data_IF_002391450328
#
_entry.id   IF_002391450328
#
_cell.length_a   1.000
_cell.length_b   1.000
_cell.length_c   1.000
_cell.angle_alpha   90.00
_cell.angle_beta   90.00
_cell.angle_gamma   90.00
#
_symmetry.space_group_name_H-M   'P 1'
#
loop_
_entity.id
_entity.type
_entity.pdbx_description
1 polymer ?
#
# COMPACT_ATOMS: atom_id res chain seq x y z
N UNK A 1 44.59 9.58 -24.39
CA UNK A 1 43.10 9.54 -24.29
C UNK A 1 42.23 9.20 -23.34
N UNK A 2 41.84 9.59 -22.77
CA UNK A 2 41.14 9.52 -20.93
C UNK A 2 39.95 9.30 -22.20
N UNK A 3 39.33 7.57 -21.58
CA UNK A 3 37.94 7.15 -21.84
C UNK A 3 37.18 7.69 -20.39
N UNK A 4 36.63 8.85 -21.42
CA UNK A 4 35.29 9.15 -20.58
C UNK A 4 34.08 8.15 -20.69
N UNK A 5 34.55 7.50 -19.40
CA UNK A 5 32.79 6.62 -18.58
C UNK A 5 31.84 7.43 -18.87
N UNK A 6 31.00 7.23 -20.19
CA UNK A 6 29.51 8.09 -20.17
C UNK A 6 28.69 7.09 -19.18
N UNK A 7 28.81 7.76 -17.83
CA UNK A 7 28.16 7.66 -16.28
C UNK A 7 26.97 8.02 -17.23
N UNK A 8 25.74 6.80 -17.76
CA UNK A 8 24.44 6.64 -17.30
C UNK A 8 23.83 7.16 -16.00
N UNK A 9 22.64 8.25 -16.24
CA UNK A 9 22.29 8.74 -15.46
C UNK A 9 21.24 8.04 -14.47
N UNK A 10 20.79 8.56 -13.25
CA UNK A 10 20.16 7.37 -12.74
C UNK A 10 18.88 7.50 -13.36
N UNK A 11 18.28 8.29 -13.58
CA UNK A 11 16.97 8.96 -14.45
C UNK A 11 17.21 7.37 -15.67
N UNK A 12 18.09 7.27 -16.43
CA UNK A 12 18.17 6.67 -17.73
C UNK A 12 18.28 4.87 -17.17
N UNK A 13 19.52 4.60 -16.30
CA UNK A 13 19.32 3.41 -15.48
C UNK A 13 17.86 2.73 -14.93
N UNK A 14 17.43 3.98 -13.72
CA UNK A 14 16.40 3.07 -13.10
C UNK A 14 14.74 3.76 -13.16
N UNK A 15 14.54 4.08 -14.65
CA UNK A 15 13.33 4.87 -15.14
C UNK A 15 12.67 3.63 -16.18
N UNK A 16 12.11 2.99 -16.09
CA UNK A 16 11.20 2.73 -17.43
C UNK A 16 10.36 3.91 -18.17
N UNK A 17 10.28 3.78 -19.78
CA UNK A 17 9.32 4.96 -20.21
C UNK A 17 8.07 4.39 -20.87
N UNK A 18 7.18 5.37 -21.10
CA UNK A 18 5.86 5.28 -21.32
C UNK A 18 5.17 3.53 -20.78
N UNK A 19 4.80 4.11 -19.33
CA UNK A 19 4.45 2.85 -18.48
C UNK A 19 3.20 2.99 -18.62
N UNK A 20 2.04 2.02 -18.82
CA UNK A 20 0.60 1.96 -18.08
C UNK A 20 0.47 2.10 -16.32
N UNK A 21 0.14 2.65 -15.82
CA UNK A 21 -0.16 3.42 -14.21
C UNK A 21 -1.29 2.32 -13.68
N UNK A 22 -2.09 1.73 -14.90
CA UNK A 22 -3.04 0.78 -14.78
C UNK A 22 -2.73 -0.36 -13.88
N UNK A 23 -1.22 -0.77 -14.46
CA UNK A 23 -0.22 -2.14 -14.20
C UNK A 23 -0.20 -1.87 -12.88
N UNK A 24 -0.10 -0.82 -12.15
CA UNK A 24 0.73 -0.42 -10.63
C UNK A 24 -0.47 -0.23 -9.60
N UNK A 25 -2.03 0.27 -10.00
CA UNK A 25 -2.32 0.20 -9.26
C UNK A 25 -3.72 -0.74 -9.33
N UNK A 26 -4.10 -1.28 -7.51
CA UNK A 26 -5.05 -2.35 -7.59
C UNK A 26 -6.58 -1.79 -8.22
N UNK A 27 -7.14 -0.68 -8.62
CA UNK A 27 -7.72 -0.15 -9.31
C UNK A 27 -7.94 -0.73 -10.67
N UNK A 28 -6.47 -0.99 -11.05
CA UNK A 28 -6.52 -1.14 -12.47
C UNK A 28 -6.96 0.29 -13.52
N UNK A 29 -6.64 1.31 -12.90
CA UNK A 29 -6.96 2.64 -13.70
C UNK A 29 -5.62 3.51 -13.58
N UNK A 30 -5.43 4.04 -14.82
CA UNK A 30 -4.23 5.06 -14.98
C UNK A 30 -3.40 5.00 -16.31
N UNK A 31 -3.41 6.39 -16.18
CA UNK A 31 -2.65 6.51 -17.84
C UNK A 31 -1.21 6.36 -18.45
N UNK A 32 -0.49 6.33 -19.64
CA UNK A 32 0.65 6.09 -19.37
C UNK A 32 2.06 7.02 -19.06
N UNK A 33 2.82 6.57 -18.04
CA UNK A 33 3.83 7.68 -17.28
C UNK A 33 4.73 7.73 -18.33
N UNK A 34 5.35 8.77 -18.44
CA UNK A 34 6.70 9.12 -19.34
C UNK A 34 7.65 8.27 -18.37
N UNK A 35 7.80 8.37 -16.95
CA UNK A 35 8.91 8.17 -16.29
C UNK A 35 8.29 7.56 -15.36
N UNK A 36 8.89 5.77 -15.22
CA UNK A 36 8.18 4.92 -13.73
C UNK A 36 9.43 4.18 -13.54
N UNK A 37 9.85 4.56 -12.48
CA UNK A 37 11.12 3.91 -11.26
C UNK A 37 10.56 2.64 -10.50
N UNK A 38 11.25 1.95 -9.86
CA UNK A 38 11.58 1.22 -8.65
C UNK A 38 12.69 0.32 -8.57
N UNK A 39 13.46 1.55 -7.61
CA UNK A 39 13.94 1.20 -6.91
C UNK A 39 14.14 -0.19 -5.76
N UNK A 40 15.25 -0.69 -5.95
CA UNK A 40 15.32 -2.11 -5.03
C UNK A 40 16.10 -1.87 -3.69
N UNK A 41 16.92 -0.78 -3.71
CA UNK A 41 17.53 -0.08 -2.64
C UNK A 41 16.89 1.61 -1.93
N UNK A 42 17.40 1.70 -0.49
CA UNK A 42 17.43 3.54 -0.36
C UNK A 42 18.81 3.79 -1.18
N UNK A 43 19.63 3.53 -1.65
CA UNK A 43 20.57 4.09 -2.10
C UNK A 43 20.26 4.45 -3.65
N UNK A 44 19.34 3.21 -4.51
CA UNK A 44 18.89 3.65 -5.94
C UNK A 44 17.65 4.99 -5.76
N UNK A 45 17.06 4.57 -4.45
CA UNK A 45 16.05 5.42 -4.34
C UNK A 45 16.86 7.18 -4.07
N UNK A 46 17.40 7.09 -3.40
CA UNK A 46 18.66 8.80 -3.51
C UNK A 46 19.20 9.09 -4.38
N UNK A 47 19.83 8.28 -5.09
CA UNK A 47 20.37 8.86 -6.46
C UNK A 47 19.28 9.03 -7.29
N UNK A 48 18.43 8.62 -7.33
CA UNK A 48 16.84 9.16 -8.36
C UNK A 48 16.48 10.01 -8.04
N UNK A 49 16.34 10.37 -6.45
CA UNK A 49 15.48 11.94 -6.56
C UNK A 49 17.07 12.94 -6.33
N UNK A 50 18.53 12.77 -5.85
CA UNK A 50 19.08 13.46 -6.31
C UNK A 50 19.25 14.13 -8.11
N UNK A 51 19.48 13.04 -8.48
CA UNK A 51 19.02 13.49 -10.32
C UNK A 51 17.82 13.89 -10.99
N UNK A 52 16.59 13.91 -10.11
CA UNK A 52 15.33 14.63 -10.45
C UNK A 52 15.62 15.98 -9.89
N UNK A 53 15.92 16.10 -8.13
CA UNK A 53 16.23 17.33 -8.10
C UNK A 53 16.90 18.33 -8.94
N UNK A 54 17.93 17.93 -9.28
CA UNK A 54 19.72 18.12 -10.34
C UNK A 54 18.79 18.41 -11.55
N UNK A 55 17.24 18.17 -12.51
CA UNK A 55 16.85 18.31 -13.35
C UNK A 55 15.75 19.21 -13.14
N UNK A 56 15.71 19.50 -11.80
CA UNK A 56 14.41 19.96 -11.79
C UNK A 56 12.83 19.17 -12.25
N UNK A 57 13.02 17.83 -12.29
CA UNK A 57 11.70 17.29 -12.66
C UNK A 57 11.18 17.01 -11.23
N UNK A 58 9.76 17.06 -10.94
CA UNK A 58 9.03 16.84 -10.30
C UNK A 58 8.85 15.29 -10.31
N UNK A 59 8.85 14.39 -9.09
CA UNK A 59 8.20 13.18 -8.45
C UNK A 59 6.94 12.91 -7.32
N UNK A 60 6.84 11.50 -7.90
CA UNK A 60 5.69 10.92 -7.01
C UNK A 60 6.01 9.84 -6.21
N UNK A 61 5.39 9.50 -5.34
CA UNK A 61 6.51 7.91 -4.70
C UNK A 61 4.86 7.58 -4.18
N UNK A 62 4.83 6.04 -4.25
CA UNK A 62 3.83 5.27 -3.98
C UNK A 62 4.34 3.68 -3.44
N UNK A 63 3.60 2.64 -3.19
CA UNK A 63 3.98 1.89 -2.91
C UNK A 63 3.41 0.42 -4.32
N UNK A 64 2.35 0.04 -3.52
CA UNK A 64 1.44 -1.14 -4.44
C UNK A 64 0.46 -0.38 -5.41
N UNK A 65 0.29 1.11 -5.14
CA UNK A 65 -0.87 1.51 -6.02
C UNK A 65 -2.50 1.05 -4.79
N UNK A 66 -2.66 0.51 -4.04
CA UNK A 66 -3.68 -0.02 -3.01
C UNK A 66 -4.74 1.24 -3.09
N UNK A 67 -4.54 2.43 -2.58
CA UNK A 67 -4.58 3.44 -2.43
C UNK A 67 -4.79 4.93 -2.80
N UNK A 68 -4.43 4.34 -4.26
CA UNK A 68 -4.36 5.62 -5.11
C UNK A 68 -5.39 5.75 -5.96
N UNK A 69 -5.41 6.50 -6.93
CA UNK A 69 -6.20 6.75 -7.89
C UNK A 69 -5.40 7.91 -8.65
N UNK A 70 -5.03 6.80 -9.92
CA UNK A 70 -3.99 7.59 -10.76
C UNK A 70 -4.56 7.94 -11.86
N UNK A 71 -4.59 9.42 -12.56
CA UNK A 71 -5.16 10.25 -13.31
C UNK A 71 -4.78 9.10 -15.11
N UNK A 72 -5.92 9.98 -15.56
CA UNK A 72 -6.03 9.47 -16.88
C UNK A 72 -5.41 9.45 -17.97
N UNK A 73 -4.82 10.98 -17.86
CA UNK A 73 -3.93 11.01 -18.46
C UNK A 73 -2.13 11.97 -17.06
N UNK A 74 -1.62 11.35 -17.01
CA UNK A 74 -0.12 11.90 -16.00
C UNK A 74 0.84 12.98 -16.32
N UNK A 75 0.85 13.86 -16.17
CA UNK A 75 1.80 14.60 -16.43
C UNK A 75 3.16 14.24 -17.28
N UNK A 76 3.74 14.85 -18.13
CA UNK A 76 5.02 14.25 -19.17
C UNK A 76 6.04 14.51 -18.62
N UNK A 77 6.23 15.14 -17.80
CA UNK A 77 7.53 15.68 -16.73
C UNK A 77 7.32 14.96 -15.78
N UNK A 78 6.74 14.47 -15.16
CA UNK A 78 6.67 13.56 -13.31
C UNK A 78 7.35 12.22 -12.91
N UNK A 79 7.86 12.38 -12.84
CA UNK A 79 8.51 11.08 -12.79
C UNK A 79 7.69 10.14 -11.52
N UNK A 80 7.07 8.81 -11.38
CA UNK A 80 6.53 7.86 -10.80
C UNK A 80 7.52 7.01 -10.14
N UNK A 81 7.54 7.01 -8.93
CA UNK A 81 8.41 5.84 -8.44
C UNK A 81 7.92 4.94 -7.37
N UNK A 82 7.52 3.91 -7.68
CA UNK A 82 7.21 2.59 -6.94
C UNK A 82 7.86 1.65 -5.82
N UNK A 83 7.59 1.86 -4.73
CA UNK A 83 8.82 1.28 -3.72
C UNK A 83 8.15 0.00 -3.20
N UNK A 84 7.39 -0.93 -4.15
CA UNK A 84 7.73 -2.12 -4.43
C UNK A 84 8.08 -3.25 -4.53
N UNK A 85 9.22 -2.21 -5.11
CA UNK A 85 10.78 -3.15 -5.04
C UNK A 85 11.36 -3.51 -3.95
N UNK A 86 11.51 -2.21 -3.24
CA UNK A 86 12.32 -1.87 -2.13
C UNK A 86 11.60 -2.58 -0.95
N UNK A 87 12.51 -4.29 -1.31
CA UNK A 87 11.49 -5.54 -0.13
C UNK A 87 12.65 -6.02 0.37
N UNK A 88 12.46 -6.03 1.80
CA UNK A 88 13.33 -6.55 2.74
C UNK A 88 12.50 -6.67 3.95
N UNK A 89 12.76 -8.36 4.36
CA UNK A 89 12.55 -8.86 6.40
C UNK A 89 13.25 -9.64 6.42
N UNK A 90 13.98 -9.01 7.66
CA UNK A 90 15.39 -9.88 8.37
C UNK A 90 15.02 -9.64 9.34
N UNK A 91 16.14 -10.89 10.13
CA UNK A 91 16.28 -10.59 11.53
C UNK A 91 17.73 -10.09 11.80
N UNK A 92 17.86 -9.15 12.81
CA UNK A 92 19.37 -8.67 12.89
C UNK A 92 19.26 -7.96 14.22
N UNK A 93 20.21 -8.66 15.18
CA UNK A 93 19.99 -8.10 16.96
C UNK A 93 19.12 -8.71 17.16
N UNK A 94 18.45 -9.83 17.31
CA UNK A 94 17.40 -10.13 18.07
C UNK A 94 15.83 -9.09 17.74
N UNK A 95 15.79 -8.30 16.53
CA UNK A 95 14.82 -7.50 15.70
C UNK A 95 14.13 -7.82 14.43
N UNK A 96 13.45 -7.58 14.25
CA UNK A 96 12.36 -8.06 12.77
C UNK A 96 12.90 -6.05 11.99
N UNK A 97 13.75 -6.25 10.99
CA UNK A 97 14.00 -5.15 9.96
C UNK A 97 13.07 -5.56 8.78
N UNK A 98 12.23 -4.84 8.62
CA UNK A 98 11.80 -4.57 7.36
C UNK A 98 11.58 -3.43 6.56
N UNK A 99 11.33 -3.69 5.30
CA UNK A 99 11.50 -2.47 3.68
C UNK A 99 10.04 -2.09 3.25
N UNK A 100 9.94 -0.84 3.39
CA UNK A 100 9.16 0.00 2.29
C UNK A 100 8.18 -1.00 2.08
N UNK A 101 9.02 -1.49 0.98
CA UNK A 101 7.95 -2.68 -0.01
C UNK A 101 7.78 -3.67 0.03
N UNK A 102 7.61 -3.97 1.19
CA UNK A 102 7.62 -5.19 1.80
C UNK A 102 5.53 -5.68 1.88
N UNK A 103 5.07 -6.43 1.34
CA UNK A 103 3.67 -6.55 1.44
C UNK A 103 3.32 -6.91 2.76
N UNK A 104 2.19 -6.03 3.30
CA UNK A 104 2.08 -5.98 4.66
C UNK A 104 1.71 -7.24 4.88
N UNK A 105 1.05 -8.08 4.05
CA UNK A 105 0.19 -9.30 3.85
C UNK A 105 1.53 -10.50 4.62
N UNK A 106 2.64 -10.35 4.17
CA UNK A 106 3.85 -10.63 4.88
C UNK A 106 3.92 -11.25 5.90
N UNK A 107 4.07 -10.29 6.74
CA UNK A 107 4.06 -10.09 7.82
C UNK A 107 3.06 -10.73 9.10
N UNK A 108 1.96 -11.07 8.13
CA UNK A 108 0.77 -11.86 8.76
C UNK A 108 1.63 -13.35 8.36
N UNK A 109 2.17 -13.83 8.03
CA UNK A 109 3.01 -15.15 7.32
C UNK A 109 4.08 -15.22 7.98
N UNK A 110 4.42 -13.87 8.80
CA UNK A 110 5.83 -14.30 9.59
C UNK A 110 5.27 -14.36 10.67
N UNK A 111 3.89 -13.21 11.41
CA UNK A 111 3.31 -13.66 12.78
C UNK A 111 2.77 -15.40 12.95
N UNK A 112 2.16 -15.74 11.75
CA UNK A 112 1.92 -17.50 11.80
C UNK A 112 2.88 -18.51 12.12
N UNK A 113 3.88 -18.07 11.40
CA UNK A 113 5.01 -18.98 11.94
C UNK A 113 5.91 -18.98 12.82
N UNK A 114 6.02 -17.52 13.90
CA UNK A 114 6.24 -17.25 14.84
C UNK A 114 4.87 -17.66 16.26
N UNK A 115 3.54 -18.45 15.49
CA UNK A 115 2.84 -18.62 16.40
C UNK A 115 2.23 -17.45 17.50
N UNK A 116 2.88 -15.79 16.67
CA UNK A 116 1.89 -14.96 17.58
C UNK A 116 1.02 -14.21 16.64
N UNK A 117 -0.08 -13.80 17.18
CA UNK A 117 -1.47 -12.87 17.07
C UNK A 117 -0.97 -11.92 16.35
N UNK A 118 -0.37 -11.17 16.82
CA UNK A 118 0.27 -9.63 16.64
C UNK A 118 0.08 -8.71 15.53
N UNK A 119 0.59 -9.99 14.55
CA UNK A 119 0.36 -9.30 12.83
C UNK A 119 -0.50 -9.61 11.65
N UNK A 120 -1.91 -10.76 12.57
CA UNK A 120 -2.85 -11.10 11.75
C UNK A 120 -3.99 -10.05 11.20
N UNK A 121 -3.67 -8.88 12.10
CA UNK A 121 -4.53 -7.53 11.27
C UNK A 121 -4.24 -7.31 9.86
N UNK A 122 -2.84 -7.60 9.56
CA UNK A 122 -1.76 -7.38 8.29
C UNK A 122 -2.48 -8.30 7.26
N UNK A 123 -3.18 -8.95 7.52
CA UNK A 123 -3.59 -10.16 6.35
C UNK A 123 -4.42 -10.16 5.76
N UNK A 124 -4.07 -10.29 4.31
CA UNK A 124 -4.97 -9.55 3.16
C UNK A 124 -5.40 -8.17 3.24
N UNK A 125 -4.44 -7.49 3.93
CA UNK A 125 -4.42 -5.78 3.52
C UNK A 125 -3.65 -5.92 2.37
N UNK A 126 -4.09 -5.33 1.23
CA UNK A 126 -3.38 -4.84 0.20
C UNK A 126 -2.41 -3.51 0.32
N UNK A 127 -1.06 -3.63 -0.03
CA UNK A 127 -0.08 -2.64 0.24
C UNK A 127 0.98 -3.36 0.62
N UNK A 128 2.07 -1.52 0.97
CA UNK A 128 3.51 -2.53 1.45
C UNK A 128 3.78 -1.48 2.38
N UNK A 129 4.43 -2.20 3.41
CA UNK A 129 4.79 -1.65 5.09
C UNK A 129 4.92 0.15 4.74
N UNK A 130 5.71 0.59 4.10
CA UNK A 130 5.84 1.95 4.05
C UNK A 130 4.54 2.83 4.17
N UNK A 131 3.89 2.38 2.53
CA UNK A 131 2.55 3.06 2.75
C UNK A 131 1.84 2.92 4.32
N UNK A 132 1.72 1.82 4.56
CA UNK A 132 1.21 1.02 6.30
C UNK A 132 1.58 2.22 7.41
N UNK A 133 2.77 2.70 7.22
CA UNK A 133 3.29 3.57 8.38
C UNK A 133 2.61 4.64 7.62
N UNK A 134 3.03 5.61 6.57
CA UNK A 134 2.22 7.02 6.46
C UNK A 134 1.05 6.75 6.23
N UNK A 135 0.45 5.97 6.44
CA UNK A 135 -1.57 6.38 6.62
C UNK A 135 -1.86 5.52 8.17
N UNK A 136 -0.75 5.22 8.85
CA UNK A 136 -1.61 4.58 10.02
C UNK A 136 -2.35 3.13 9.60
N UNK A 137 -1.77 2.33 8.98
CA UNK A 137 -2.77 1.03 8.35
C UNK A 137 -4.02 0.50 9.74
N UNK A 138 -5.08 0.49 9.99
CA UNK A 138 -5.67 -0.42 10.85
C UNK A 138 -6.47 -1.62 10.13
N UNK A 139 -6.80 -1.86 11.08
CA UNK A 139 -7.74 -3.01 10.86
C UNK A 139 -8.17 -3.17 12.25
N UNK A 140 -9.68 -3.59 12.16
CA UNK A 140 -10.44 -3.30 13.69
C UNK A 140 -9.79 -2.20 14.83
N UNK A 141 -9.37 -2.88 15.78
CA UNK A 141 -8.51 -2.54 17.08
C UNK A 141 -7.27 -2.52 17.43
N UNK A 142 -6.28 -2.95 15.80
CA UNK A 142 -5.33 -2.90 15.67
C UNK A 142 -4.70 -2.04 14.91
N UNK A 143 -3.49 -1.43 14.42
CA UNK A 143 -2.88 -0.40 13.84
C UNK A 143 -1.50 -0.87 13.39
N UNK A 144 -0.64 -0.21 12.37
CA UNK A 144 0.29 -0.64 12.36
C UNK A 144 1.76 -0.06 13.38
N UNK A 145 1.01 0.61 14.06
CA UNK A 145 2.15 1.64 14.90
C UNK A 145 2.28 0.42 16.39
N UNK A 146 1.03 -0.25 16.34
CA UNK A 146 1.77 -1.17 17.89
C UNK A 146 2.49 -2.09 17.60
N UNK A 147 2.77 -1.88 16.47
CA UNK A 147 3.88 -2.76 16.32
C UNK A 147 5.21 -2.58 15.78
N UNK A 148 5.54 -1.56 15.95
CA UNK A 148 6.52 -1.02 15.11
C UNK A 148 7.59 -0.25 16.55
N UNK A 149 8.94 -0.43 16.91
CA UNK A 149 10.08 0.34 17.03
C UNK A 149 10.66 1.60 17.07
N UNK A 150 11.17 0.95 15.60
CA UNK A 150 12.17 2.30 14.94
C UNK A 150 11.38 2.43 13.79
N UNK A 151 11.39 3.63 12.89
CA UNK A 151 11.22 3.86 11.12
C UNK A 151 11.97 4.52 11.02
N UNK A 152 13.06 3.69 9.78
CA UNK A 152 13.75 4.71 8.42
C UNK A 152 13.41 5.58 7.53
N UNK A 153 13.86 7.07 7.42
CA UNK A 153 13.32 7.55 6.53
C UNK A 153 14.34 8.32 5.79
N UNK A 154 13.88 8.82 5.10
CA UNK A 154 15.12 10.07 4.33
C UNK A 154 14.49 11.07 4.13
N UNK A 155 14.75 12.22 4.54
CA UNK A 155 13.99 13.36 4.62
C UNK A 155 14.79 14.25 3.12
N UNK A 156 13.72 14.29 2.17
CA UNK A 156 14.03 14.61 1.00
C UNK A 156 14.53 16.85 0.64
N UNK A 157 14.52 16.98 1.92
CA UNK A 157 15.22 18.51 1.91
C UNK A 157 16.38 18.58 2.73
N UNK A 158 17.05 17.34 3.00
CA UNK A 158 18.59 17.06 3.52
C UNK A 158 19.00 16.96 2.10
N UNK A 159 19.95 17.49 1.42
CA UNK A 159 20.84 17.43 0.60
C UNK A 159 21.79 15.54 -0.09
N UNK A 160 22.18 15.41 1.38
CA UNK A 160 22.65 14.43 1.60
C UNK A 160 21.86 13.15 1.38
N UNK A 161 20.43 13.27 1.27
CA UNK A 161 19.38 11.97 1.20
C UNK A 161 20.06 10.64 1.98
N UNK A 162 20.08 10.97 3.35
CA UNK A 162 20.82 10.01 3.94
C UNK A 162 20.01 9.83 4.47
N UNK A 163 19.90 8.06 4.85
CA UNK A 163 18.68 7.33 5.54
C UNK A 163 19.01 7.57 7.48
N UNK A 164 18.00 8.53 7.58
CA UNK A 164 17.47 8.28 8.92
C UNK A 164 16.60 7.74 9.96
N UNK A 165 16.70 7.74 11.03
CA UNK A 165 15.93 6.94 12.06
C UNK A 165 14.93 7.94 12.69
N UNK A 166 14.09 7.60 13.29
CA UNK A 166 12.92 8.18 14.18
C UNK A 166 11.61 6.68 15.51
N UNK A 167 12.01 7.10 16.70
CA UNK A 167 11.44 6.70 17.22
C UNK A 167 9.94 6.38 16.81
N UNK A 168 9.22 5.56 17.39
CA UNK A 168 7.72 5.01 17.16
C UNK A 168 6.77 6.38 17.74
N UNK A 169 7.40 6.35 19.19
CA UNK A 169 7.07 7.51 20.20
C UNK A 169 6.61 8.68 19.65
N UNK A 170 7.80 9.03 18.71
CA UNK A 170 8.21 10.57 17.89
C UNK A 170 7.13 10.64 16.72
N UNK A 171 6.67 9.66 16.33
CA UNK A 171 5.80 9.35 14.74
C UNK A 171 4.35 9.75 14.86
N UNK A 172 3.83 10.86 15.74
CA UNK A 172 2.99 11.18 16.08
C UNK A 172 1.41 10.44 15.39
N UNK A 173 1.62 9.41 15.30
CA UNK A 173 0.49 8.21 14.89
C UNK A 173 -0.86 8.34 15.53
N UNK A 174 -1.77 9.04 14.72
CA UNK A 174 -3.33 8.57 14.55
C UNK A 174 -4.10 8.32 13.70
N UNK A 175 -5.55 8.28 14.43
CA UNK A 175 -6.42 7.64 12.73
C UNK A 175 -6.14 8.18 11.43
N UNK A 176 -5.70 6.80 10.72
CA UNK A 176 -4.99 7.60 9.44
C UNK A 176 -4.01 8.79 8.99
N UNK A 177 -3.02 9.09 10.04
CA UNK A 177 -1.98 9.99 10.12
C UNK A 177 -0.95 9.52 10.79
N UNK A 178 -0.05 9.92 10.11
CA UNK A 178 1.56 10.02 10.86
C UNK A 178 2.21 11.63 10.34
N UNK A 179 3.20 11.50 11.15
CA UNK A 179 4.61 12.29 10.91
C UNK A 179 4.74 12.80 9.42
N UNK A 180 4.63 11.55 8.72
CA UNK A 180 5.21 11.29 7.59
C UNK A 180 4.03 11.90 6.58
N UNK A 181 2.96 12.27 6.67
CA UNK A 181 2.39 12.87 6.03
C UNK A 181 2.31 14.12 6.38
N UNK A 182 3.17 14.80 7.07
CA UNK A 182 3.09 16.33 7.11
C UNK A 182 4.89 16.74 7.16
N UNK A 183 5.50 15.63 7.01
CA UNK A 183 7.43 16.06 6.54
C UNK A 183 7.61 15.85 5.17
N UNK A 184 8.24 16.33 4.58
CA UNK A 184 8.74 15.85 3.17
C UNK A 184 9.59 14.35 2.92
N UNK A 185 9.27 13.87 4.21
CA UNK A 185 9.98 12.34 4.62
C UNK A 185 9.30 11.07 4.04
N UNK A 186 10.41 10.05 3.58
CA UNK A 186 10.30 8.65 3.01
C UNK A 186 9.80 7.77 3.22
N UNK A 187 9.45 6.69 4.36
CA UNK A 187 9.52 5.75 4.71
C UNK A 187 10.07 4.69 3.95
N UNK A 188 11.69 4.41 4.46
CA UNK A 188 12.22 3.17 3.43
C UNK A 188 12.54 2.18 4.57
N UNK A 189 11.96 1.78 5.29
CA UNK A 189 12.01 0.80 6.64
C UNK A 189 11.58 0.62 7.56
N UNK A 190 11.86 -0.08 8.55
CA UNK A 190 11.44 -0.21 9.94
C UNK A 190 11.33 -1.33 10.60
N UNK A 191 11.89 -1.38 12.21
CA UNK A 191 12.48 -1.83 13.51
C UNK A 191 10.59 -2.65 13.85
N UNK A 192 10.51 -3.82 13.90
CA UNK A 192 9.34 -4.29 14.51
C UNK A 192 9.66 -4.31 15.81
N UNK A 193 8.24 -4.34 16.22
CA UNK A 193 8.38 -4.62 18.28
C UNK A 193 8.56 -6.17 18.42
N UNK A 194 8.51 -7.43 17.55
CA UNK A 194 8.29 -8.26 17.75
C UNK A 194 9.04 -9.54 18.04
N UNK A 195 8.72 -10.02 19.06
CA UNK A 195 9.46 -11.42 19.29
C UNK A 195 9.84 -12.53 18.26
N UNK A 196 11.54 -12.76 17.95
CA UNK A 196 11.95 -13.30 17.46
C UNK A 196 11.85 -14.90 17.96
N UNK A 197 11.07 -15.50 17.47
CA UNK A 197 10.85 -16.94 17.83
C UNK A 197 11.66 -18.19 17.56
N UNK A 198 12.43 -18.39 16.70
CA UNK A 198 12.81 -19.31 16.44
C UNK A 198 13.81 -18.98 14.81
N UNK A 199 15.18 -19.92 14.64
CA UNK A 199 15.91 -20.08 13.94
C UNK A 199 15.11 -20.62 12.32
N UNK A 200 14.67 -21.58 12.74
CA UNK A 200 13.31 -21.80 11.55
C UNK A 200 12.49 -21.00 11.38
N UNK A 201 11.74 -19.91 12.31
CA UNK A 201 11.17 -19.16 11.66
C UNK A 201 11.79 -18.04 11.10
N UNK A 202 13.28 -17.71 11.13
CA UNK A 202 14.03 -17.20 10.48
C UNK A 202 13.74 -17.44 8.96
N UNK A 203 14.33 -18.76 8.47
CA UNK A 203 14.17 -19.16 7.32
C UNK A 203 13.57 -19.56 6.52
N UNK A 204 12.20 -20.18 7.52
CA UNK A 204 11.10 -19.83 6.23
C UNK A 204 10.30 -18.77 6.00
N UNK A 205 10.84 -17.38 6.45
CA UNK A 205 10.49 -16.23 6.24
C UNK A 205 11.52 -15.67 4.79
N UNK A 206 12.09 -16.31 5.00
CA UNK A 206 13.34 -16.38 3.62
C UNK A 206 12.99 -16.74 2.28
N UNK A 207 12.33 -17.82 2.77
CA UNK A 207 11.92 -18.54 1.39
C UNK A 207 10.27 -17.25 0.85
N UNK A 208 9.54 -17.98 1.85
CA UNK A 208 8.30 -16.79 1.84
C UNK A 208 8.90 -15.22 1.12
N UNK A 209 9.74 -14.55 1.58
CA UNK A 209 10.14 -13.13 0.69
C UNK A 209 10.89 -13.83 -0.90
N UNK A 210 11.29 -14.84 -1.24
CA UNK A 210 12.11 -15.48 -2.31
C UNK A 210 10.52 -15.66 -3.19
N UNK A 211 9.98 -16.37 -2.75
CA UNK A 211 8.31 -16.92 -3.33
C UNK A 211 7.84 -15.46 -3.77
N UNK A 212 7.83 -14.59 -2.68
CA UNK A 212 6.84 -13.04 -3.00
C UNK A 212 7.98 -12.49 -4.32
N UNK A 213 9.29 -12.42 -4.25
CA UNK A 213 10.20 -11.44 -5.47
C UNK A 213 9.91 -12.28 -6.56
N UNK A 214 9.92 -13.43 -6.39
CA UNK A 214 9.21 -14.39 -8.26
C UNK A 214 8.21 -14.37 -8.64
N UNK A 215 7.36 -14.64 -7.47
CA UNK A 215 5.66 -14.99 -8.30
C UNK A 215 5.10 -14.15 -7.46
N UNK A 216 5.01 -13.36 -6.61
CA UNK A 216 4.16 -12.55 -5.99
C UNK A 216 3.99 -11.28 -6.20
N UNK A 217 5.33 -10.97 -6.71
CA UNK A 217 6.11 -9.04 -6.57
C UNK A 217 4.80 -8.80 -7.83
N UNK A 218 4.21 -9.23 -8.85
CA UNK A 218 3.24 -8.81 -9.89
C UNK A 218 1.67 -9.34 -9.75
N UNK A 219 1.50 -9.57 -8.66
CA UNK A 219 -0.22 -9.77 -8.49
C UNK A 219 -0.47 -8.47 -9.34
N UNK A 220 -0.94 -8.28 -10.65
CA UNK A 220 -1.53 -7.30 -11.48
C UNK A 220 -3.08 -7.58 -11.30
N UNK A 221 -3.60 -7.83 -10.36
CA UNK A 221 -4.90 -7.49 -9.77
C UNK A 221 -5.00 -8.16 -8.28
N UNK A 222 -5.97 -7.64 -7.71
CA UNK A 222 -6.89 -7.86 -5.91
C UNK A 222 -7.14 -9.27 -6.20
N UNK A 223 -7.59 -10.04 -7.19
CA UNK A 223 -7.54 -11.69 -7.28
C UNK A 223 -6.67 -12.31 -6.91
N UNK A 224 -5.64 -11.56 -7.78
CA UNK A 224 -4.09 -12.25 -7.74
C UNK A 224 -3.49 -12.63 -6.75
N UNK A 225 -2.96 -10.71 -5.97
CA UNK A 225 -3.12 -11.11 -4.86
C UNK A 225 -3.48 -11.73 -3.69
N UNK A 226 -5.09 -12.10 -3.59
CA UNK A 226 -5.65 -12.63 -2.58
C UNK A 226 -5.57 -14.21 -3.08
N UNK A 227 -5.47 -14.33 -4.24
CA UNK A 227 -4.82 -16.16 -4.84
C UNK A 227 -3.55 -16.85 -3.81
N UNK A 228 -2.64 -15.86 -4.22
CA UNK A 228 -1.24 -15.97 -3.52
C UNK A 228 -1.03 -15.87 -2.05
N UNK A 229 -1.63 -15.11 -1.33
CA UNK A 229 -1.52 -15.51 0.03
C UNK A 229 -2.28 -16.44 1.17
N UNK A 230 -3.77 -16.60 0.37
CA UNK A 230 -4.40 -18.14 0.67
C UNK A 230 -3.60 -19.30 0.15
N UNK A 231 -3.16 -19.25 -0.77
CA UNK A 231 -1.97 -19.82 -1.41
C UNK A 231 -0.85 -20.91 -0.27
N UNK A 232 -0.20 -19.52 0.37
CA UNK A 232 1.00 -19.59 1.26
C UNK A 232 0.18 -20.28 2.57
N UNK A 233 -1.04 -19.44 2.87
CA UNK A 233 -1.55 -19.96 4.45
C UNK A 233 -1.79 -21.81 3.77
N UNK A 234 -2.15 -22.11 2.84
CA UNK A 234 -2.25 -23.69 2.37
C UNK A 234 -1.61 -24.46 2.53
N UNK A 235 -0.45 -23.46 1.89
CA UNK A 235 0.75 -24.30 1.92
C UNK A 235 1.45 -24.66 3.80
N UNK A 236 1.03 -23.90 4.39
CA UNK A 236 1.38 -23.80 5.59
C UNK A 236 0.33 -24.54 6.76
N UNK A 237 -0.33 -25.10 6.28
CA UNK A 237 -0.96 -25.67 6.94
C UNK A 237 -1.04 -27.06 6.24
N UNK A 238 -0.62 -27.28 5.24
CA UNK A 238 0.05 -28.41 4.85
C UNK A 238 1.42 -28.91 5.63
N UNK A 239 2.12 -28.14 6.31
CA UNK A 239 3.02 -28.28 6.87
C UNK A 239 2.65 -28.34 8.55
N UNK A 240 1.53 -28.73 8.86
CA UNK A 240 1.05 -28.53 10.13
C UNK A 240 0.68 -27.48 11.47
N UNK A 241 0.87 -26.22 10.65
CA UNK A 241 0.88 -24.72 11.41
C UNK A 241 -0.82 -24.16 10.47
N UNK A 242 -1.25 -24.26 12.02
CA UNK A 242 -2.69 -23.77 12.01
C UNK A 242 -2.84 -22.53 11.85
N UNK A 243 -3.74 -21.90 11.48
CA UNK A 243 -4.34 -20.55 10.75
C UNK A 243 -5.07 -20.34 11.79
N UNK A 244 -4.60 -18.96 12.54
CA UNK A 244 -5.38 -18.64 13.32
C UNK A 244 -7.12 -17.93 13.28
N UNK A 245 -7.62 -18.27 14.36
CA UNK A 245 -9.07 -18.04 13.84
C UNK A 245 -9.52 -16.60 13.71
N UNK A 246 -8.86 -15.71 13.48
CA UNK A 246 -8.86 -14.19 13.43
C UNK A 246 -8.17 -14.02 12.15
N UNK A 247 -7.55 -15.08 11.20
CA UNK A 247 -6.86 -14.67 9.79
C UNK A 247 -7.83 -15.62 9.35
N UNK A 248 -8.98 -16.25 9.35
CA UNK A 248 -10.15 -17.63 9.40
C UNK A 248 -11.43 -16.31 9.20
N UNK A 249 -11.67 -15.29 10.04
CA UNK A 249 -12.24 -14.10 10.16
C UNK A 249 -12.22 -13.24 9.16
N UNK A 250 -11.03 -12.85 8.95
CA UNK A 250 -10.26 -11.69 7.62
C UNK A 250 -10.77 -12.81 6.39
N UNK A 251 -10.67 -13.84 6.05
CA UNK A 251 -11.11 -14.42 5.19
C UNK A 251 -11.93 -14.48 4.86
N UNK A 252 -12.70 -14.99 5.50
CA UNK A 252 -14.30 -14.87 6.11
C UNK A 252 -15.01 -13.42 5.52
N UNK A 253 -14.98 -12.56 6.29
CA UNK A 253 -15.56 -11.17 6.25
C UNK A 253 -14.81 -10.54 4.86
N UNK A 254 -13.83 -10.46 4.42
CA UNK A 254 -12.65 -10.19 3.38
C UNK A 254 -14.08 -10.90 1.98
N UNK A 255 -13.67 -12.30 1.39
CA UNK A 255 -14.98 -13.04 0.83
C UNK A 255 -16.51 -12.62 1.00
N UNK A 256 -17.20 -12.25 1.93
CA UNK A 256 -18.47 -11.99 1.84
C UNK A 256 -18.72 -11.05 1.52
N UNK A 257 -17.46 -9.81 1.69
CA UNK A 257 -18.14 -8.39 0.90
C UNK A 257 -17.10 -8.39 -0.48
N UNK A 258 -16.98 -9.69 -0.63
CA UNK A 258 -16.34 -9.64 -2.49
C UNK A 258 -14.87 -8.92 -3.17
N UNK A 259 -14.58 -8.53 -1.44
CA UNK A 259 -13.33 -7.42 -1.56
C UNK A 259 -12.10 -7.66 -3.14
N UNK A 260 -12.22 -8.58 -3.14
CA UNK A 260 -11.29 -8.87 -4.07
C UNK A 260 -12.11 -9.44 -5.43
N UNK A 261 -13.02 -9.66 -5.85
CA UNK A 261 -13.95 -9.69 -7.20
C UNK A 261 -13.74 -8.91 -8.24
N UNK A 262 -13.20 -7.33 -7.78
CA UNK A 262 -13.10 -6.62 -9.17
C UNK A 262 -11.94 -6.01 -8.23
N UNK A 263 -11.30 -5.09 -9.48
CA UNK A 263 -10.16 -4.10 -9.05
C UNK A 263 -10.64 -2.87 -8.14
N UNK A 264 -10.40 -2.34 -7.12
CA UNK A 264 -10.61 -1.52 -6.11
C UNK A 264 -9.40 -0.84 -5.56
N UNK A 265 -9.31 0.42 -4.59
CA UNK A 265 -8.49 0.54 -3.71
C UNK A 265 -9.08 0.60 -2.49
N UNK A 266 -9.86 -0.65 -2.06
CA UNK A 266 -10.79 -0.33 -0.93
C UNK A 266 -11.63 0.73 -0.78
N UNK A 267 -11.73 1.09 0.48
CA UNK A 267 -12.54 2.61 1.31
C UNK A 267 -11.91 3.20 0.70
N UNK A 268 -13.05 4.78 -0.22
CA UNK A 268 -12.71 5.75 -0.93
C UNK A 268 -12.70 6.69 0.14
N UNK A 269 -13.41 6.81 1.29
CA UNK A 269 -13.89 7.96 2.66
C UNK A 269 -13.40 7.24 3.95
N UNK A 270 -12.87 8.07 4.29
CA UNK A 270 -12.63 7.77 6.17
C UNK A 270 -13.83 7.71 6.67
N UNK A 271 -13.84 6.89 8.09
CA UNK A 271 -14.78 7.13 8.52
C UNK A 271 -14.82 8.31 9.46
N UNK A 272 -16.06 8.91 9.40
CA UNK A 272 -16.19 10.10 10.60
C UNK A 272 -16.50 9.72 11.85
N UNK A 273 -16.21 8.91 12.91
CA UNK A 273 -16.24 8.91 14.18
C UNK A 273 -16.96 9.95 14.73
N UNK A 274 -16.74 11.38 15.07
CA UNK A 274 -17.63 11.98 15.47
C UNK A 274 -19.08 11.75 15.11
N UNK A 275 -19.37 11.47 13.99
CA UNK A 275 -20.87 11.46 13.35
C UNK A 275 -21.38 10.09 13.90
N UNK A 276 -20.32 8.80 14.28
CA UNK A 276 -20.61 7.73 14.73
C UNK A 276 -21.25 6.89 13.92
N UNK A 277 -21.28 7.18 12.47
CA UNK A 277 -21.53 6.22 11.58
C UNK A 277 -20.99 5.65 10.21
N UNK A 278 -20.46 4.26 10.13
CA UNK A 278 -19.45 4.21 8.91
C UNK A 278 -20.33 5.02 7.89
N UNK A 279 -19.21 5.22 7.14
CA UNK A 279 -19.62 5.91 5.33
C UNK A 279 -20.63 5.02 4.99
N UNK A 280 -19.64 3.70 4.77
CA UNK A 280 -20.41 2.96 3.98
C UNK A 280 -22.33 2.08 4.68
N UNK A 281 -22.32 2.58 5.66
CA UNK A 281 -23.54 2.42 5.91
C UNK A 281 -24.50 3.47 5.74
N UNK A 282 -24.07 4.81 5.46
CA UNK A 282 -24.79 5.84 5.29
C UNK A 282 -24.38 5.88 3.58
N UNK A 283 -24.18 5.43 2.42
CA UNK A 283 -24.48 4.83 0.96
C UNK A 283 -25.22 4.04 1.39
N UNK A 284 -25.51 3.02 1.80
CA UNK A 284 -26.19 2.08 2.14
C UNK A 284 -27.76 2.27 2.76
N UNK A 285 -28.02 3.55 3.14
CA UNK A 285 -29.09 3.94 3.62
C UNK A 285 -29.94 5.26 2.35
N UNK A 286 -28.78 6.00 1.59
CA UNK A 286 -28.87 6.30 0.68
C UNK A 286 -29.81 5.71 -0.84
N UNK A 287 -29.25 4.49 -0.36
CA UNK A 287 -29.49 3.48 -2.19
C UNK A 287 -29.08 3.90 -2.82
N UNK A 288 -27.72 4.09 -2.51
CA UNK A 288 -26.50 4.74 -3.93
C UNK A 288 -25.75 3.12 -3.93
N UNK A 289 -25.95 1.89 -3.07
CA UNK A 289 -24.59 0.77 -3.68
C UNK A 289 -25.64 -0.02 -4.90
N UNK A 290 -24.63 0.16 -6.28
CA UNK A 290 -25.03 -0.62 -7.45
C UNK A 290 -25.11 0.69 -8.74
N UNK A 291 -25.39 1.66 -8.13
CA UNK A 291 -25.02 2.89 -9.11
C UNK A 291 -23.71 2.63 -9.67
N UNK A 292 -23.93 2.94 -11.06
CA UNK A 292 -23.32 3.04 -11.84
C UNK A 292 -22.44 4.11 -12.94
N UNK A 293 -21.25 4.76 -13.03
CA UNK A 293 -21.21 5.44 -13.92
C UNK A 293 -19.80 5.30 -14.90
N UNK A 294 -20.10 5.56 -16.08
CA UNK A 294 -19.13 4.99 -17.34
C UNK A 294 -18.66 3.10 -17.09
N UNK A 295 -17.29 3.17 -16.81
CA UNK A 295 -17.12 1.30 -15.92
C UNK A 295 -16.69 1.28 -14.55
N UNK A 296 -17.15 2.41 -13.65
CA UNK A 296 -17.25 2.20 -12.28
C UNK A 296 -18.57 1.82 -11.83
N UNK A 297 -18.81 1.09 -10.84
CA UNK A 297 -19.53 0.94 -9.97
C UNK A 297 -19.96 1.04 -8.19
N UNK A 298 -20.31 1.65 -7.49
CA UNK A 298 -20.42 1.67 -6.35
C UNK A 298 -21.23 0.19 -5.96
N UNK A 299 -19.83 -0.18 -4.96
CA UNK A 299 -20.43 -2.21 -4.63
C UNK A 299 -21.73 -2.24 -4.27
N UNK A 300 -22.29 -3.13 -4.51
CA UNK A 300 -23.60 -3.49 -4.07
C UNK A 300 -23.22 -4.48 -2.42
N UNK A 301 -22.31 -4.48 -2.63
CA UNK A 301 -21.73 -5.30 -1.14
C UNK A 301 -21.36 -4.17 0.15
N UNK A 302 -20.64 -3.25 -0.03
CA UNK A 302 -20.10 -2.42 1.02
C UNK A 302 -19.80 -0.89 0.26
N UNK A 303 -20.57 -0.31 0.59
CA UNK A 303 -21.23 1.01 0.22
C UNK A 303 -20.35 1.59 0.17
N UNK A 304 -18.89 1.80 0.97
CA UNK A 304 -17.82 2.71 0.58
C UNK A 304 -17.03 2.05 -0.02
N UNK A 305 -16.76 1.45 -0.96
CA UNK A 305 -16.02 0.98 -2.61
C UNK A 305 -16.73 1.41 -3.95
N UNK A 306 -15.88 2.00 -4.40
CA UNK A 306 -15.90 1.91 -5.87
C UNK A 306 -15.81 0.77 -6.54
N UNK A 307 -15.91 -0.01 -7.58
CA UNK A 307 -14.96 -0.93 -8.30
C UNK A 307 -14.95 -0.70 -9.37
N UNK A 308 -13.51 -1.11 -10.27
CA UNK A 308 -13.20 -0.67 -11.83
C UNK A 308 -14.43 -2.26 -12.12
N UNK A 309 -15.27 -1.98 -12.91
CA UNK A 309 -16.23 -3.15 -13.45
C UNK A 309 -16.22 -3.44 -14.49
N UNK A 310 -16.12 -2.24 -15.64
CA UNK A 310 -16.27 -2.60 -16.75
C UNK A 310 -15.00 -1.94 -17.60
N UNK A 311 -13.42 -1.45 -17.21
CA UNK A 311 -12.70 -0.48 -17.67
C UNK A 311 -12.89 1.16 -17.20
N UNK A 312 -13.40 1.38 -16.19
CA UNK A 312 -13.80 2.27 -15.40
C UNK A 312 -11.92 3.17 -15.78
N UNK A 313 -12.29 4.81 -15.92
CA UNK A 313 -11.47 6.08 -15.84
C UNK A 313 -11.53 6.15 -14.54
N UNK A 314 -10.32 7.25 -14.25
CA UNK A 314 -10.30 8.02 -12.68
C UNK A 314 -11.73 8.58 -13.23
N UNK A 315 -12.07 9.44 -14.07
CA UNK A 315 -13.37 10.39 -13.88
C UNK A 315 -14.36 9.66 -13.96
N UNK A 316 -14.63 8.80 -14.20
CA UNK A 316 -15.47 7.59 -13.39
C UNK A 316 -15.60 7.41 -11.88
N UNK A 317 -14.35 7.29 -11.23
CA UNK A 317 -14.45 6.85 -9.71
C UNK A 317 -15.09 8.78 -8.93
N UNK A 318 -14.18 9.82 -10.27
CA UNK A 318 -14.75 10.93 -9.22
C UNK A 318 -15.73 10.95 -9.55
N UNK A 319 -16.91 10.78 -10.69
CA UNK A 319 -17.83 11.11 -10.38
C UNK A 319 -18.85 10.65 -9.27
N UNK A 320 -18.49 8.78 -9.23
CA UNK A 320 -18.73 8.50 -8.06
C UNK A 320 -19.01 9.37 -6.67
N UNK A 321 -17.29 9.57 -6.42
CA UNK A 321 -17.08 9.73 -5.44
C UNK A 321 -17.71 11.32 -4.97
N UNK A 322 -18.02 11.96 -5.89
CA UNK A 322 -18.33 13.47 -5.77
C UNK A 322 -20.14 13.25 -5.62
N UNK A 323 -20.97 12.48 -6.57
CA UNK A 323 -22.37 11.82 -6.08
C UNK A 323 -22.29 11.46 -4.48
N UNK A 324 -21.56 10.33 -3.96
CA UNK A 324 -21.76 10.09 -2.84
C UNK A 324 -21.78 11.23 -1.57
N UNK A 325 -20.33 11.99 -2.08
CA UNK A 325 -20.15 13.00 -1.10
C UNK A 325 -21.82 14.11 -0.90
N UNK A 326 -21.69 14.45 -2.02
CA UNK A 326 -23.30 16.03 -1.92
C UNK A 326 -24.16 15.08 -1.56
N UNK A 327 -24.68 13.77 -1.67
CA UNK A 327 -25.64 12.97 -1.11
C UNK A 327 -25.93 13.01 0.73
N UNK A 328 -24.06 12.36 0.92
CA UNK A 328 -24.15 12.43 2.12
C UNK A 328 -24.43 14.16 2.89
N UNK A 329 -23.49 14.86 2.36
CA UNK A 329 -23.67 16.22 2.96
C UNK A 329 -25.30 17.08 3.28
N UNK A 330 -25.60 16.75 1.75
CA UNK A 330 -27.27 16.84 1.89
C UNK A 330 -28.16 16.17 2.68
N UNK A 331 -28.05 15.04 3.12
CA UNK A 331 -28.77 14.68 3.92
C UNK A 331 -28.65 14.24 5.45
N UNK A 332 -26.91 14.47 5.77
CA UNK A 332 -26.32 14.42 6.90
C UNK A 332 -25.77 15.37 7.51
N UNK A 333 -25.26 16.05 6.70
CA UNK A 333 -25.22 17.59 6.70
C UNK A 333 -23.61 17.95 7.20
N UNK A 334 -22.90 16.79 6.62
CA UNK A 334 -21.06 17.00 6.39
C UNK A 334 -20.67 16.01 4.97
N UNK A 335 -19.74 16.42 4.59
CA UNK A 335 -18.35 16.14 3.31
C UNK A 335 -17.92 14.63 3.89
N UNK A 336 -17.78 13.84 3.46
CA UNK A 336 -17.02 12.90 3.88
C UNK A 336 -15.67 13.41 3.26
N UNK A 337 -14.47 13.04 4.15
CA UNK A 337 -12.91 12.82 3.55
C UNK A 337 -12.64 11.80 2.76
N UNK A 338 -12.26 12.08 1.72
CA UNK A 338 -11.14 10.91 0.96
C UNK A 338 -10.21 9.98 1.40
N UNK A 339 -10.10 8.78 1.63
CA UNK A 339 -8.89 7.93 1.88
C UNK A 339 -8.65 7.68 1.04
N UNK A 340 -8.72 7.73 -0.23
CA UNK A 340 -7.96 7.67 -1.34
C UNK A 340 -7.67 8.62 -1.60
N UNK A 341 -6.20 8.71 -2.25
CA UNK A 341 -4.98 9.80 -2.66
C UNK A 341 -5.09 10.00 -4.11
N UNK A 342 -5.41 11.09 -4.52
CA UNK A 342 -5.75 11.62 -5.92
C UNK A 342 -4.55 12.12 -6.48
N UNK A 343 -3.99 11.73 -7.43
CA UNK A 343 -2.54 12.40 -8.07
C UNK A 343 -2.73 13.05 -9.31
#
# INVERSE_FOLDING_TARGET
>A
MSTMTLHTSAIDRLCKRNVELSAFSTYGIGGSAHYLAMPETANDLAELLQECNKRGMPWYIFGMGSNILFPDEPKHDLVFISLKNLVDLRVSEGKWHVSSGTPMSLLSLMGLLGGTDLLDFTFLLPGCVGAGIYMNAKYNARQICDILDTVYYIDTTDPSLSVQSIPVSECLFAYKQSIFQQRPWIVVGADLNIPVSSEEQINTTSVLLTDWKTRGSHPSSLPSFFSFFLGEVHALAGKGIQTPQSMLDIIKYRTSKRHFDYPSCGSVFKNNYDYGVAVGSLVDQLNLKGTEYGGAIISPHHGNMILNQKHAKATDILYLMNLISESINNQFGFVPEPEIVLV
#
